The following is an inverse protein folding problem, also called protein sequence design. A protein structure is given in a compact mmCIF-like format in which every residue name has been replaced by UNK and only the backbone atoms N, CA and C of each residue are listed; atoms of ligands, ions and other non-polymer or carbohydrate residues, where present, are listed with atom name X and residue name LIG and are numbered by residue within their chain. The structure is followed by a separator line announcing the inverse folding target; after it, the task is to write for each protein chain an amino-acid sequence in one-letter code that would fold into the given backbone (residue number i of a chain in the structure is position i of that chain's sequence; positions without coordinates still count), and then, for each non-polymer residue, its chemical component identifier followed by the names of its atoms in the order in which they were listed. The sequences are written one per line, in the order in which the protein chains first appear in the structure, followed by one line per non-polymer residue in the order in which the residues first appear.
data_IF_993427148340
#
_entry.id   IF_993427148340
#
_cell.length_a   1.000
_cell.length_b   1.000
_cell.length_c   1.000
_cell.angle_alpha   90.00
_cell.angle_beta   90.00
_cell.angle_gamma   90.00
#
_symmetry.space_group_name_H-M   'P 1'
#
loop_
_entity.id
_entity.type
_entity.pdbx_description
1 polymer ?
#
# COMPACT_ATOMS: atom_id res chain seq x y z
N UNK A 1 46.74 -67.76 28.28
CA UNK A 1 45.98 -66.16 28.49
C UNK A 1 45.49 -65.17 27.33
N UNK A 2 44.71 -64.59 27.11
CA UNK A 2 44.20 -64.26 25.83
C UNK A 2 44.86 -63.15 25.12
N UNK A 3 44.50 -62.88 23.59
CA UNK A 3 44.99 -62.15 23.13
C UNK A 3 44.73 -61.82 21.78
N UNK A 4 43.51 -60.89 21.69
CA UNK A 4 43.29 -60.18 20.11
C UNK A 4 42.72 -60.98 19.55
N UNK A 5 41.61 -60.69 18.82
CA UNK A 5 41.40 -60.37 17.49
C UNK A 5 41.00 -58.72 16.84
N UNK A 6 41.56 -57.99 16.03
CA UNK A 6 40.50 -57.03 15.19
C UNK A 6 41.36 -56.84 14.17
N UNK A 7 41.08 -57.08 12.96
CA UNK A 7 41.51 -56.61 11.54
C UNK A 7 41.28 -54.86 11.72
N UNK A 8 42.26 -54.52 10.98
CA UNK A 8 42.55 -53.07 11.05
C UNK A 8 41.06 -51.86 9.89
N UNK A 9 41.40 -50.84 9.94
CA UNK A 9 39.93 -49.82 9.46
C UNK A 9 39.99 -49.99 7.75
N UNK A 10 38.93 -50.11 7.11
CA UNK A 10 38.08 -49.90 5.99
C UNK A 10 38.57 -48.46 5.82
N UNK A 11 38.45 -47.63 4.45
CA UNK A 11 39.21 -46.95 4.23
C UNK A 11 37.57 -46.02 4.17
N UNK A 12 37.79 -44.60 5.01
CA UNK A 12 36.67 -43.60 5.13
C UNK A 12 37.23 -42.20 3.94
N UNK A 13 36.71 -42.65 2.97
CA UNK A 13 36.01 -41.95 1.44
C UNK A 13 36.59 -40.38 2.12
N UNK A 14 37.53 -39.59 2.32
CA UNK A 14 37.26 -38.14 1.99
C UNK A 14 36.43 -37.18 0.63
N UNK A 15 36.57 -36.21 0.52
CA UNK A 15 35.25 -35.44 0.08
C UNK A 15 34.68 -35.27 -1.12
N UNK A 16 33.34 -35.68 -0.91
CA UNK A 16 32.68 -34.83 -2.17
C UNK A 16 32.10 -33.93 -2.01
N UNK A 17 33.33 -33.10 -3.00
CA UNK A 17 32.23 -31.21 -2.95
C UNK A 17 31.31 -31.80 -4.05
N UNK A 18 30.16 -31.27 -3.13
CA UNK A 18 29.16 -30.87 -4.74
C UNK A 18 28.56 -29.27 -4.55
N UNK A 19 28.80 -28.83 -5.83
CA UNK A 19 29.02 -27.01 -5.77
C UNK A 19 27.84 -26.64 -5.73
N UNK A 20 27.48 -25.63 -5.01
CA UNK A 20 27.35 -24.05 -5.14
C UNK A 20 25.16 -24.26 -5.30
N UNK A 21 24.76 -22.91 -4.87
CA UNK A 21 24.02 -21.61 -5.06
C UNK A 21 22.24 -21.77 -4.75
N UNK A 22 21.89 -22.81 -4.14
CA UNK A 22 20.96 -22.81 -4.06
C UNK A 22 20.17 -22.89 -2.57
N UNK A 23 20.93 -22.59 -1.55
CA UNK A 23 20.70 -22.27 -0.09
C UNK A 23 21.10 -20.96 0.36
N UNK A 24 21.33 -19.99 -0.83
CA UNK A 24 21.40 -18.31 0.34
C UNK A 24 19.93 -17.44 0.15
N UNK A 25 19.05 -17.71 -0.73
CA UNK A 25 17.71 -16.77 -0.94
C UNK A 25 16.78 -17.15 0.40
N UNK A 26 17.02 -17.88 0.83
CA UNK A 26 15.77 -18.27 1.70
C UNK A 26 16.43 -17.77 3.26
N UNK A 27 17.91 -17.94 3.21
CA UNK A 27 18.46 -17.14 4.81
C UNK A 27 18.19 -15.90 4.54
N UNK A 28 17.21 -15.09 4.09
CA UNK A 28 16.88 -13.62 3.74
C UNK A 28 16.28 -12.73 4.57
N UNK A 29 15.02 -13.45 4.23
CA UNK A 29 13.74 -13.15 4.85
C UNK A 29 13.07 -13.49 6.23
N UNK A 30 13.83 -14.56 6.92
CA UNK A 30 13.83 -14.57 8.08
C UNK A 30 14.43 -13.72 9.34
N UNK A 31 15.51 -13.23 8.43
CA UNK A 31 16.56 -12.51 8.76
C UNK A 31 15.76 -11.03 8.91
N UNK A 32 15.55 -10.69 7.36
CA UNK A 32 14.34 -9.42 7.42
C UNK A 32 12.98 -9.22 8.33
N UNK A 33 12.46 -10.73 8.46
CA UNK A 33 11.66 -10.51 9.29
C UNK A 33 11.67 -10.47 10.50
N UNK A 34 12.87 -10.81 10.97
CA UNK A 34 13.73 -10.76 12.43
C UNK A 34 13.84 -9.53 12.87
N UNK A 35 14.32 -9.18 11.83
CA UNK A 35 15.23 -7.63 12.07
C UNK A 35 13.74 -6.80 12.19
N UNK A 36 12.99 -6.82 11.22
CA UNK A 36 11.47 -6.05 11.42
C UNK A 36 10.63 -6.04 12.81
N UNK A 37 10.71 -7.80 12.93
CA UNK A 37 10.35 -7.87 14.59
C UNK A 37 11.06 -7.45 15.62
N UNK A 38 12.52 -7.52 15.36
CA UNK A 38 13.10 -6.59 16.57
C UNK A 38 12.68 -5.47 16.91
N UNK A 39 13.15 -4.51 15.70
CA UNK A 39 12.44 -3.19 15.05
C UNK A 39 11.08 -2.96 15.67
N UNK A 40 9.92 -3.46 15.68
CA UNK A 40 9.01 -3.28 15.74
C UNK A 40 8.49 -3.59 17.09
N UNK A 41 9.01 -4.71 18.06
CA UNK A 41 9.20 -4.94 19.53
C UNK A 41 9.91 -3.59 19.86
N UNK A 42 11.00 -2.75 19.55
CA UNK A 42 11.49 -1.97 19.96
C UNK A 42 10.54 -0.39 19.93
N UNK A 43 9.63 -0.72 19.31
CA UNK A 43 8.90 0.51 18.42
C UNK A 43 7.49 0.52 19.76
N UNK A 44 7.50 -0.54 20.27
CA UNK A 44 7.14 0.13 22.26
C UNK A 44 7.87 1.49 21.97
N UNK A 45 7.86 2.37 21.64
CA UNK A 45 8.03 3.24 22.31
C UNK A 45 7.14 3.95 23.87
N UNK A 46 7.65 3.74 24.45
CA UNK A 46 7.13 3.93 25.57
C UNK A 46 6.79 5.50 26.19
N UNK A 47 6.15 6.18 24.78
CA UNK A 47 6.29 7.57 24.65
C UNK A 47 4.43 7.77 25.68
N UNK A 48 5.21 9.14 26.31
CA UNK A 48 4.35 9.56 26.75
C UNK A 48 2.86 9.91 25.59
N UNK A 49 1.50 9.99 26.44
CA UNK A 49 0.75 9.95 25.85
C UNK A 49 0.23 11.00 25.43
N UNK A 50 0.88 12.25 25.80
CA UNK A 50 0.95 13.80 25.51
C UNK A 50 1.61 13.63 23.93
N UNK A 51 2.68 13.26 24.67
CA UNK A 51 3.60 13.40 22.78
C UNK A 51 2.88 12.29 21.63
N UNK A 52 2.79 11.18 22.00
CA UNK A 52 1.79 10.59 21.06
C UNK A 52 0.87 11.35 20.47
N UNK A 53 0.16 12.20 21.27
CA UNK A 53 -1.15 12.83 20.55
C UNK A 53 -0.53 14.38 19.81
N UNK A 54 0.56 14.84 20.38
CA UNK A 54 1.67 15.83 19.78
C UNK A 54 2.34 15.50 18.10
N UNK A 55 2.57 14.42 18.37
CA UNK A 55 3.13 13.88 17.09
C UNK A 55 1.64 13.25 15.85
N UNK A 56 0.90 12.91 16.28
CA UNK A 56 -0.42 12.15 15.66
C UNK A 56 -1.02 13.57 14.67
N UNK A 57 -0.84 14.41 15.67
CA UNK A 57 -1.69 15.37 15.34
C UNK A 57 -0.53 16.78 14.33
N UNK A 58 0.37 16.49 14.68
CA UNK A 58 1.48 16.96 13.71
C UNK A 58 1.61 16.55 11.98
N UNK A 59 1.53 14.90 12.34
CA UNK A 59 1.52 13.71 11.65
C UNK A 59 0.53 14.27 10.39
N UNK A 60 -0.78 14.41 10.61
CA UNK A 60 -2.02 14.37 10.88
C UNK A 60 -2.22 15.57 9.60
N UNK A 61 -1.74 16.80 10.10
CA UNK A 61 -1.70 18.37 9.58
C UNK A 61 -0.92 18.81 8.81
N UNK A 62 0.44 17.67 9.00
CA UNK A 62 1.01 17.33 7.70
C UNK A 62 0.79 16.72 6.40
N UNK A 63 0.23 15.98 7.00
CA UNK A 63 -0.61 14.64 5.61
C UNK A 63 -1.62 15.79 4.99
N UNK A 64 -2.55 16.50 5.46
CA UNK A 64 -3.51 17.62 5.14
C UNK A 64 -3.19 18.06 4.59
N UNK A 65 -1.88 19.09 4.73
CA UNK A 65 -1.28 20.41 3.61
C UNK A 65 -0.85 19.31 2.35
N UNK A 66 0.13 18.33 2.57
CA UNK A 66 0.75 17.94 1.74
C UNK A 66 0.21 17.19 0.20
N UNK A 67 -0.97 16.49 0.98
CA UNK A 67 -2.34 15.52 0.55
C UNK A 67 -2.91 16.61 -0.54
N UNK A 68 -3.32 17.72 0.19
CA UNK A 68 -4.16 19.03 -0.38
C UNK A 68 -3.52 19.69 -1.61
N UNK A 69 -2.02 19.45 -1.09
CA UNK A 69 -1.27 20.92 -2.67
C UNK A 69 -1.28 19.11 -3.75
N UNK A 70 -0.73 18.06 -3.19
CA UNK A 70 -0.40 17.19 -4.35
C UNK A 70 -1.33 16.53 -5.22
N UNK A 71 -2.88 16.47 -4.32
CA UNK A 71 -4.05 16.38 -5.10
C UNK A 71 -4.92 17.62 -5.80
N UNK A 72 -4.37 18.64 -5.12
CA UNK A 72 -5.05 19.52 -6.49
C UNK A 72 -3.70 19.89 -7.06
N UNK A 73 -2.65 19.67 -7.40
CA UNK A 73 -1.86 20.13 -8.40
C UNK A 73 -2.08 18.88 -9.36
N UNK A 74 -2.18 17.55 -9.14
CA UNK A 74 -2.66 16.27 -9.81
C UNK A 74 -3.78 16.68 -10.75
N UNK A 75 -4.85 17.06 -10.05
CA UNK A 75 -6.14 17.80 -10.84
C UNK A 75 -5.85 18.74 -11.54
N UNK A 76 -5.18 19.81 -11.30
CA UNK A 76 -5.25 21.01 -11.86
C UNK A 76 -3.86 21.00 -13.20
N UNK A 77 -2.85 20.30 -12.56
CA UNK A 77 -2.10 19.80 -14.29
C UNK A 77 -3.15 18.78 -15.19
N UNK A 78 -3.79 17.84 -14.74
CA UNK A 78 -4.42 17.27 -15.54
C UNK A 78 -5.62 17.62 -16.45
N UNK A 79 -6.03 19.07 -15.60
CA UNK A 79 -7.23 19.79 -15.99
C UNK A 79 -6.72 20.32 -17.47
N UNK A 80 -5.16 21.26 -17.21
CA UNK A 80 -4.40 21.75 -17.97
C UNK A 80 -4.01 21.05 -19.09
N UNK A 81 -3.73 20.10 -18.81
CA UNK A 81 -2.87 18.76 -20.14
C UNK A 81 -3.92 17.85 -20.47
N UNK A 82 -5.42 18.37 -20.87
CA UNK A 82 -6.10 17.10 -20.96
C UNK A 82 -6.76 17.20 -22.41
N UNK A 83 -5.65 17.87 -23.03
CA UNK A 83 -5.90 17.93 -24.85
C UNK A 83 -5.15 17.00 -25.10
N UNK A 84 -4.21 15.94 -24.83
CA UNK A 84 -3.39 15.07 -25.38
C UNK A 84 -3.13 13.50 -25.01
N UNK A 85 -3.96 13.60 -23.45
CA UNK A 85 -3.90 12.22 -22.80
C UNK A 85 -5.44 11.81 -21.73
N UNK A 86 -6.29 11.94 -22.67
CA UNK A 86 -7.80 12.44 -21.67
C UNK A 86 -8.12 11.00 -21.27
N UNK A 87 -7.29 9.89 -21.37
CA UNK A 87 -7.61 8.44 -20.92
C UNK A 87 -7.10 8.00 -19.77
N UNK A 88 -5.39 8.55 -19.53
CA UNK A 88 -4.94 8.34 -18.24
C UNK A 88 -5.43 9.44 -17.63
N UNK A 89 -5.34 10.48 -17.46
CA UNK A 89 -5.88 11.67 -17.15
C UNK A 89 -7.29 10.83 -15.82
N UNK A 90 -8.36 10.42 -16.48
CA UNK A 90 -9.55 9.47 -15.85
C UNK A 90 -9.07 9.16 -14.72
N UNK A 91 -8.10 7.67 -14.62
CA UNK A 91 -7.62 7.07 -13.53
C UNK A 91 -7.09 7.74 -12.27
N UNK A 92 -6.54 9.08 -12.80
CA UNK A 92 -5.49 9.85 -12.42
C UNK A 92 -6.88 10.86 -11.52
N UNK A 93 -7.74 11.16 -12.02
CA UNK A 93 -8.63 12.41 -11.25
C UNK A 93 -9.38 11.22 -10.34
N UNK A 94 -9.55 10.11 -10.67
CA UNK A 94 -10.91 9.34 -10.04
C UNK A 94 -9.75 9.02 -8.55
N UNK A 95 -8.77 8.57 -8.76
CA UNK A 95 -8.06 8.07 -7.37
C UNK A 95 -7.51 9.71 -6.77
N UNK A 96 -7.23 10.95 -7.32
CA UNK A 96 -7.06 12.14 -6.71
C UNK A 96 -8.53 12.37 -6.24
N UNK A 97 -9.68 12.44 -6.44
CA UNK A 97 -10.68 12.22 -5.79
C UNK A 97 -10.96 11.80 -4.26
N UNK A 98 -10.81 10.54 -4.90
CA UNK A 98 -11.01 9.78 -3.26
C UNK A 98 -9.87 9.89 -2.43
N UNK A 99 -8.65 10.15 -2.93
CA UNK A 99 -7.56 11.14 -1.85
C UNK A 99 -7.92 12.26 -1.32
N UNK A 100 -8.22 13.08 -1.69
CA UNK A 100 -9.29 14.56 -0.82
C UNK A 100 -10.06 14.22 0.03
N UNK A 101 -11.31 13.00 -0.70
CA UNK A 101 -12.46 12.69 0.39
C UNK A 101 -11.49 12.53 1.58
N UNK A 102 -10.68 11.60 1.88
CA UNK A 102 -10.05 11.11 2.95
C UNK A 102 -9.23 11.91 3.57
N UNK A 103 -7.88 13.24 2.43
CA UNK A 103 -7.45 14.06 3.16
C UNK A 103 -8.44 15.21 4.38
N UNK A 104 -9.60 15.34 3.56
CA UNK A 104 -11.01 16.26 3.82
C UNK A 104 -11.28 15.76 5.37
N UNK A 105 -10.98 14.45 5.68
CA UNK A 105 -11.40 13.75 6.99
C UNK A 105 -10.40 13.96 7.96
N UNK A 106 -9.04 14.10 7.51
CA UNK A 106 -8.51 14.12 8.77
C UNK A 106 -8.55 15.04 9.99
N UNK A 107 -9.03 16.49 9.62
CA UNK A 107 -9.25 17.31 10.52
C UNK A 107 -10.19 17.14 11.25
N UNK A 108 -11.29 16.15 11.32
CA UNK A 108 -12.30 15.26 11.85
C UNK A 108 -11.01 14.28 13.04
N UNK A 109 -10.15 13.72 12.52
CA UNK A 109 -9.30 12.49 13.12
C UNK A 109 -8.85 13.65 14.37
N UNK A 110 -8.00 14.88 13.53
CA UNK A 110 -7.50 15.95 14.51
C UNK A 110 -7.88 16.07 15.71
N UNK A 111 -9.08 16.31 15.31
CA UNK A 111 -10.19 16.81 16.93
C UNK A 111 -10.41 15.55 17.46
N UNK A 112 -10.31 14.33 17.51
CA UNK A 112 -10.90 13.50 17.89
C UNK A 112 -9.03 13.16 18.39
N UNK A 113 -8.24 13.49 18.19
CA UNK A 113 -7.10 13.30 18.89
C UNK A 113 -6.61 14.00 20.16
N UNK A 114 -7.51 15.51 19.58
CA UNK A 114 -7.32 16.79 20.70
C UNK A 114 -8.29 16.62 21.67
N UNK A 115 -9.31 15.87 21.60
CA UNK A 115 -10.36 15.58 22.35
C UNK A 115 -10.19 14.19 23.61
N UNK A 116 -8.75 13.79 23.64
CA UNK A 116 -8.50 12.21 23.99
C UNK A 116 -9.03 10.60 23.65
N UNK A 117 -9.43 11.03 22.45
CA UNK A 117 -9.85 9.66 21.92
C UNK A 117 -11.85 9.84 21.38
N UNK A 118 -11.88 10.84 22.25
CA UNK A 118 -13.32 10.81 22.60
C UNK A 118 -14.13 11.16 20.87
N UNK A 119 -15.01 10.49 20.58
CA UNK A 119 -15.40 10.37 18.88
C UNK A 119 -17.48 11.61 19.44
N UNK A 120 -17.08 12.79 19.12
CA UNK A 120 -18.28 13.77 19.54
C UNK A 120 -19.02 13.79 18.29
N UNK A 121 -19.04 12.95 16.91
CA UNK A 121 -20.08 12.81 15.89
C UNK A 121 -21.13 11.25 15.56
N UNK A 122 -20.83 10.99 17.02
CA UNK A 122 -21.54 10.14 17.21
C UNK A 122 -20.97 8.68 16.79
N UNK A 123 -21.75 7.07 17.15
CA UNK A 123 -21.21 5.86 16.61
C UNK A 123 -21.36 5.61 14.71
N UNK A 124 -22.62 6.67 14.13
CA UNK A 124 -22.52 6.29 12.65
C UNK A 124 -20.82 6.76 12.19
N UNK A 125 -20.63 7.83 12.69
CA UNK A 125 -19.37 8.98 11.93
C UNK A 125 -18.16 7.90 12.48
N UNK A 126 -18.27 7.48 13.09
CA UNK A 126 -16.69 7.11 13.74
C UNK A 126 -16.87 5.74 12.94
N UNK A 127 -17.80 4.61 12.74
CA UNK A 127 -17.45 3.00 11.46
C UNK A 127 -17.47 4.02 10.71
N UNK A 128 -18.35 4.84 9.78
CA UNK A 128 -18.31 5.61 8.26
C UNK A 128 -16.59 5.85 8.25
N UNK A 129 -16.45 6.82 8.87
CA UNK A 129 -14.74 7.22 8.79
C UNK A 129 -13.68 6.26 9.01
N UNK A 130 -14.03 5.41 9.47
CA UNK A 130 -12.93 3.81 9.31
C UNK A 130 -13.08 2.86 8.53
N UNK A 131 -14.47 2.77 7.75
CA UNK A 131 -14.96 2.47 6.71
C UNK A 131 -14.28 2.97 5.43
N UNK A 132 -14.29 4.38 5.21
CA UNK A 132 -14.20 5.09 4.41
C UNK A 132 -12.41 5.32 3.80
N UNK A 133 -11.92 5.34 5.28
CA UNK A 133 -10.17 4.82 5.33
C UNK A 133 -10.18 3.54 4.27
N UNK A 134 -10.66 2.70 5.09
CA UNK A 134 -10.21 1.36 3.91
C UNK A 134 -10.96 1.21 2.57
N UNK A 135 -11.74 2.00 2.32
CA UNK A 135 -12.45 1.65 1.04
C UNK A 135 -11.31 2.88 0.12
N UNK A 136 -11.03 4.34 0.46
CA UNK A 136 -10.31 4.60 -0.26
C UNK A 136 -8.92 3.67 -0.43
N UNK A 137 -8.26 3.36 0.46
CA UNK A 137 -7.16 2.18 0.16
C UNK A 137 -7.15 1.71 -0.53
N UNK A 138 -8.29 0.92 -0.74
CA UNK A 138 -8.68 -0.30 -1.58
C UNK A 138 -8.92 0.31 -3.19
N UNK A 139 -9.64 1.75 -3.16
CA UNK A 139 -9.40 2.09 -4.44
C UNK A 139 -8.46 2.60 -4.96
N UNK A 140 -7.34 3.13 -4.44
CA UNK A 140 -6.07 3.60 -4.99
C UNK A 140 -5.40 3.13 -5.24
N UNK A 141 -4.96 1.47 -4.71
CA UNK A 141 -4.53 0.63 -5.13
C UNK A 141 -5.20 -0.25 -6.05
N UNK A 142 -6.38 -0.17 -6.41
CA UNK A 142 -7.16 -0.82 -7.86
C UNK A 142 -7.05 0.41 -8.62
N UNK A 143 -6.82 1.35 -8.49
CA UNK A 143 -6.57 2.48 -9.58
C UNK A 143 -5.34 2.68 -9.75
N UNK A 144 -4.67 1.89 -9.07
CA UNK A 144 -2.82 2.01 -9.88
C UNK A 144 -2.85 0.76 -10.76
N UNK A 145 -3.50 -0.27 -9.97
CA UNK A 145 -3.21 -1.84 -11.17
C UNK A 145 -4.09 -1.22 -12.22
N UNK A 146 -5.57 -0.70 -12.25
CA UNK A 146 -5.60 -0.56 -13.28
C UNK A 146 -5.24 0.39 -14.36
N UNK A 147 -4.37 1.40 -13.87
CA UNK A 147 -3.68 2.99 -14.51
C UNK A 147 -2.30 1.74 -15.46
N UNK A 148 -1.84 0.83 -14.31
CA UNK A 148 -0.51 0.02 -14.75
C UNK A 148 -0.78 -1.01 -15.70
N UNK A 149 -1.96 -1.28 -16.17
CA UNK A 149 -2.14 -2.53 -16.68
C UNK A 149 -2.59 -1.55 -18.60
N UNK A 150 -3.12 -0.06 -18.15
CA UNK A 150 -3.71 0.49 -18.67
C UNK A 150 -2.36 0.69 -19.78
N UNK A 151 -1.36 1.21 -18.83
CA UNK A 151 -0.16 1.87 -19.72
C UNK A 151 0.64 0.54 -20.26
N UNK A 152 0.65 -0.61 -19.54
CA UNK A 152 1.16 -1.72 -20.43
C UNK A 152 0.67 -1.73 -21.63
N UNK A 153 -0.99 -2.19 -21.62
CA UNK A 153 -1.37 -2.29 -23.02
C UNK A 153 -1.24 -0.98 -24.00
N UNK A 154 -1.41 0.22 -23.61
CA UNK A 154 -1.10 1.22 -24.44
C UNK A 154 0.53 1.62 -24.98
N UNK A 155 1.37 1.19 -24.35
CA UNK A 155 3.17 0.37 -24.75
C UNK A 155 2.82 -0.36 -25.64
N UNK A 156 2.46 -1.70 -25.19
CA UNK A 156 2.52 -2.74 -25.99
C UNK A 156 1.70 -2.87 -27.11
N UNK A 157 0.34 -2.26 -27.60
CA UNK A 157 -0.34 -2.11 -28.56
C UNK A 157 -0.60 -0.47 -29.11
N UNK A 158 0.41 -0.20 -29.94
CA UNK A 158 0.12 1.38 -30.91
C UNK A 158 -0.98 1.23 -31.87
N UNK A 159 -1.67 1.31 -31.25
CA UNK A 159 -3.32 1.46 -32.12
C UNK A 159 -4.10 2.80 -31.94
N UNK A 160 -4.20 3.88 -32.31
CA UNK A 160 -4.90 4.97 -32.27
C UNK A 160 -6.64 5.34 -32.29
N UNK A 161 -6.92 4.26 -32.83
CA UNK A 161 -8.75 4.21 -33.21
C UNK A 161 -9.25 3.39 -32.20
N UNK A 162 -8.81 2.54 -31.29
CA UNK A 162 -9.18 1.80 -30.06
C UNK A 162 -9.60 3.03 -29.22
N UNK A 163 -8.91 4.15 -29.15
CA UNK A 163 -9.46 4.94 -27.75
C UNK A 163 -10.71 5.17 -27.39
N UNK A 164 -11.97 5.73 -28.41
CA UNK A 164 -12.66 6.28 -28.47
C UNK A 164 -13.89 5.16 -27.45
N UNK A 165 -13.46 3.67 -27.80
CA UNK A 165 -14.77 2.42 -27.65
C UNK A 165 -14.31 2.82 -25.80
N UNK A 166 -12.72 2.95 -25.53
CA UNK A 166 -11.98 2.43 -24.39
C UNK A 166 -12.59 3.31 -23.73
N UNK A 167 -13.20 4.74 -24.18
CA UNK A 167 -13.55 5.66 -23.16
C UNK A 167 -14.99 4.80 -22.20
N UNK A 168 -15.83 4.28 -22.85
CA UNK A 168 -16.73 3.60 -22.25
C UNK A 168 -16.69 2.63 -21.09
N UNK A 169 -15.65 1.85 -21.71
CA UNK A 169 -15.31 0.57 -21.03
C UNK A 169 -14.49 1.09 -19.36
N UNK A 170 -13.65 2.34 -19.85
CA UNK A 170 -12.32 2.24 -18.25
C UNK A 170 -13.41 3.45 -17.53
N UNK A 171 -14.98 4.07 -18.45
CA UNK A 171 -16.03 4.18 -17.05
C UNK A 171 -16.58 3.54 -16.43
N UNK A 172 -17.03 2.37 -17.12
CA UNK A 172 -16.98 1.01 -16.09
C UNK A 172 -16.22 0.59 -15.43
N UNK A 173 -14.89 0.49 -15.97
CA UNK A 173 -14.24 -0.04 -15.07
C UNK A 173 -13.57 0.60 -13.80
N UNK A 174 -14.08 2.10 -13.96
CA UNK A 174 -13.83 2.99 -12.90
C UNK A 174 -15.10 2.79 -11.65
N UNK A 175 -16.02 3.04 -12.36
CA UNK A 175 -17.35 2.51 -11.68
C UNK A 175 -17.71 1.41 -10.77
N UNK A 176 -16.88 -0.10 -12.04
CA UNK A 176 -16.65 -1.01 -10.89
C UNK A 176 -15.53 -0.67 -9.90
N UNK A 177 -14.41 -0.42 -10.25
CA UNK A 177 -13.43 -0.09 -8.64
C UNK A 177 -13.91 0.33 -7.12
N UNK A 178 -14.73 1.35 -7.82
CA UNK A 178 -15.45 2.20 -6.52
C UNK A 178 -16.40 1.46 -5.97
N UNK A 179 -17.49 0.40 -6.57
CA UNK A 179 -18.21 -0.50 -6.32
C UNK A 179 -17.03 -1.81 -5.35
N UNK A 180 -16.33 -2.32 -5.98
CA UNK A 180 -15.43 -3.15 -5.44
C UNK A 180 -14.53 -2.35 -3.99
N UNK A 181 -13.94 -1.61 -4.01
CA UNK A 181 -13.37 -0.56 -3.18
C UNK A 181 -14.40 -0.55 -1.85
N UNK A 182 -15.80 -0.19 -2.29
CA UNK A 182 -16.45 -0.23 -1.53
C UNK A 182 -17.11 -1.24 -0.72
N UNK A 183 -17.39 -2.45 -1.46
CA UNK A 183 -17.97 -3.77 -0.64
C UNK A 183 -17.16 -4.54 -0.24
N UNK A 184 -15.59 -4.45 -0.66
CA UNK A 184 -14.11 -5.52 0.66
C UNK A 184 -13.98 -4.81 1.82
N UNK A 185 -14.08 -3.72 2.32
CA UNK A 185 -14.32 -3.35 3.67
C UNK A 185 -15.90 -3.65 4.39
N UNK A 186 -16.88 -3.93 3.69
CA UNK A 186 -18.22 -3.80 4.16
C UNK A 186 -17.98 -5.40 5.41
N UNK A 187 -18.60 -5.55 6.50
CA UNK A 187 -18.18 -6.69 7.30
C UNK A 187 -19.00 -7.80 6.66
#
# INVERSE_FOLDING_TARGET
MSARPNPGPGPSEGPTAVPDNDLGEIHNWTELLYFFNHSLSECQLELSENTKRVVLFVLYLAMFVVGLVENLLVIGVNWRCSGRAGLLNLYVLNMAIADLGVILSLPVWMLEVTLDYTWLWGSFSCRFTHYFYFANMYSSIFFLVCLSVDRYITLTRAFPSWQRHQHRGRRAVCAGVWVLAAIIPLP
#
